data_IF_644559272097
#
_entry.id   IF_644559272097
#
_cell.length_a   1.000
_cell.length_b   1.000
_cell.length_c   1.000
_cell.angle_alpha   90.00
_cell.angle_beta   90.00
_cell.angle_gamma   90.00
#
_symmetry.space_group_name_H-M   'P 1'
#
loop_
_entity.id
_entity.type
_entity.pdbx_description
1 polymer ?
#
# COMPACT_ATOMS: atom_id res chain seq x y z
N UNK A 1 -19.89 -14.58 11.23
CA UNK A 1 -20.64 -13.97 11.23
C UNK A 1 -21.01 -13.63 9.49
N UNK A 2 -19.97 -13.58 8.41
CA UNK A 2 -19.96 -13.23 6.91
C UNK A 2 -20.32 -14.58 6.30
N UNK A 3 -20.53 -15.84 6.75
CA UNK A 3 -20.82 -17.12 6.38
C UNK A 3 -22.46 -16.98 6.60
N UNK A 4 -23.00 -16.35 7.14
CA UNK A 4 -24.39 -16.04 7.60
C UNK A 4 -25.21 -15.34 6.49
N UNK A 5 -24.45 -14.11 6.34
CA UNK A 5 -25.13 -13.12 5.62
C UNK A 5 -24.89 -13.59 4.01
N UNK A 6 -23.92 -14.40 3.86
CA UNK A 6 -24.04 -15.30 2.50
C UNK A 6 -25.07 -15.99 2.13
N UNK A 7 -25.60 -16.90 3.40
CA UNK A 7 -26.71 -17.77 3.41
C UNK A 7 -27.78 -17.05 2.99
N UNK A 8 -27.98 -15.48 3.14
CA UNK A 8 -29.25 -14.99 2.94
C UNK A 8 -29.23 -14.61 1.42
N UNK A 9 -30.56 -15.47 0.77
CA UNK A 9 -30.85 -15.07 -0.36
C UNK A 9 -30.37 -14.12 -1.56
N UNK A 10 -30.52 -12.92 -0.53
CA UNK A 10 -30.50 -11.48 -1.55
C UNK A 10 -29.09 -11.28 -1.45
N UNK A 11 -28.13 -11.44 -0.94
CA UNK A 11 -27.22 -11.11 -0.30
C UNK A 11 -25.63 -10.97 -1.60
N UNK A 12 -25.85 -10.10 -2.30
CA UNK A 12 -24.96 -9.46 -3.50
C UNK A 12 -23.57 -9.35 -3.12
N UNK A 13 -22.87 -10.35 -3.22
CA UNK A 13 -21.30 -10.64 -2.39
C UNK A 13 -20.31 -8.74 -3.72
N UNK A 14 -20.79 -8.79 -4.54
CA UNK A 14 -19.81 -7.96 -5.53
C UNK A 14 -20.74 -6.68 -5.39
N UNK A 15 -21.59 -6.33 -4.04
CA UNK A 15 -22.04 -4.83 -4.00
C UNK A 15 -21.11 -4.00 -3.55
N UNK A 16 -21.11 -3.16 -4.60
CA UNK A 16 -20.53 -1.36 -4.14
C UNK A 16 -20.94 -0.49 -3.64
N UNK A 17 -19.89 0.09 -2.41
CA UNK A 17 -20.40 1.44 -1.79
C UNK A 17 -20.29 2.76 -2.17
N UNK A 18 -20.56 3.81 -1.71
CA UNK A 18 -20.26 4.66 -2.48
C UNK A 18 -19.34 5.27 -2.99
N UNK A 19 -17.69 4.55 -2.50
CA UNK A 19 -16.60 4.64 -2.83
C UNK A 19 -16.02 3.78 -4.10
N UNK A 20 -17.46 2.71 -4.85
CA UNK A 20 -16.64 1.30 -5.73
C UNK A 20 -16.72 0.55 -4.66
N UNK A 21 -16.32 0.99 -3.95
CA UNK A 21 -15.40 -0.79 -2.94
C UNK A 21 -16.49 -1.76 -2.48
N UNK A 22 -15.77 -3.00 -3.26
CA UNK A 22 -16.32 -4.24 -2.51
C UNK A 22 -16.17 -4.97 -1.29
N UNK A 23 -16.88 -5.68 -0.61
CA UNK A 23 -16.63 -5.95 0.69
C UNK A 23 -14.97 -6.82 0.32
N UNK A 24 -14.66 -7.33 -0.92
CA UNK A 24 -13.56 -8.28 -0.86
C UNK A 24 -12.41 -6.69 -1.15
N UNK A 25 -12.50 -5.61 -1.18
CA UNK A 25 -11.44 -4.59 -1.31
C UNK A 25 -11.15 -4.16 0.21
N UNK A 26 -12.40 -4.29 0.98
CA UNK A 26 -12.43 -4.20 2.36
C UNK A 26 -11.40 -5.05 2.91
N UNK A 27 -11.71 -6.34 2.36
CA UNK A 27 -10.98 -7.29 3.73
C UNK A 27 -9.86 -7.17 3.05
N UNK A 28 -9.21 -7.15 1.37
CA UNK A 28 -7.88 -7.30 1.25
C UNK A 28 -7.22 -5.95 2.12
N UNK A 29 -7.56 -4.92 2.01
CA UNK A 29 -7.09 -3.81 2.93
C UNK A 29 -6.45 -4.08 4.47
N UNK A 30 -7.22 -4.65 5.08
CA UNK A 30 -7.54 -5.26 5.78
C UNK A 30 -6.36 -6.81 6.39
N UNK A 31 -6.02 -7.37 5.38
CA UNK A 31 -5.20 -8.77 5.09
C UNK A 31 -6.15 -9.90 6.26
N UNK A 32 -7.46 -9.17 5.41
CA UNK A 32 -8.22 -10.59 6.57
C UNK A 32 -8.84 -11.64 5.40
N UNK A 33 -7.45 -12.89 5.60
CA UNK A 33 -7.06 -13.90 5.02
C UNK A 33 -8.50 -15.15 4.46
N UNK A 34 -8.71 -15.04 6.17
CA UNK A 34 -10.37 -15.31 6.33
C UNK A 34 -11.14 -15.43 5.60
N UNK A 35 -11.88 -13.86 5.43
CA UNK A 35 -12.69 -13.26 4.85
C UNK A 35 -12.54 -13.29 3.15
N UNK A 36 -11.76 -13.19 3.03
CA UNK A 36 -10.77 -13.11 1.77
C UNK A 36 -11.39 -14.41 0.93
N UNK A 37 -11.00 -15.13 1.56
CA UNK A 37 -11.07 -16.74 1.03
C UNK A 37 -13.29 -16.94 1.24
N UNK A 38 -13.65 -16.71 1.83
CA UNK A 38 -15.19 -16.96 2.24
C UNK A 38 -15.75 -16.07 0.79
N UNK A 39 -15.39 -15.00 0.94
CA UNK A 39 -16.00 -13.83 -0.26
C UNK A 39 -15.34 -14.80 -1.81
N UNK A 40 -14.12 -15.14 -1.71
CA UNK A 40 -13.55 -15.78 -3.02
C UNK A 40 -14.91 -17.07 -3.75
N UNK A 41 -14.44 -17.99 -2.68
CA UNK A 41 -15.21 -19.03 -2.71
C UNK A 41 -16.99 -18.79 -3.14
N UNK A 42 -17.46 -17.62 -2.10
CA UNK A 42 -18.72 -17.47 -3.11
C UNK A 42 -19.04 -16.66 -3.95
N UNK A 43 -17.99 -16.54 -4.65
CA UNK A 43 -17.93 -15.69 -6.15
C UNK A 43 -17.57 -14.08 -6.23
N UNK A 44 -16.59 -13.61 -5.50
CA UNK A 44 -16.79 -12.53 -5.46
C UNK A 44 -15.96 -12.34 -6.29
N UNK A 45 -16.00 -10.80 -7.54
CA UNK A 45 -15.53 -10.81 -8.23
C UNK A 45 -14.37 -9.90 -8.17
N UNK A 46 -12.48 -10.42 -8.05
CA UNK A 46 -11.61 -10.03 -7.79
C UNK A 46 -11.43 -8.80 -8.97
N UNK A 47 -11.50 -8.15 -10.02
CA UNK A 47 -11.73 -7.58 -11.08
C UNK A 47 -12.16 -5.99 -11.21
N UNK A 48 -13.13 -6.05 -9.76
CA UNK A 48 -14.02 -4.53 -9.26
C UNK A 48 -13.19 -3.96 -9.04
N UNK A 49 -13.47 -2.94 -9.30
CA UNK A 49 -12.41 -1.87 -9.03
C UNK A 49 -13.08 -0.94 -8.34
N UNK A 50 -12.51 -0.38 -6.94
CA UNK A 50 -12.52 0.56 -6.48
C UNK A 50 -11.74 1.60 -6.34
N UNK A 51 -12.18 3.21 -5.73
CA UNK A 51 -11.55 4.39 -5.22
C UNK A 51 -10.60 4.05 -4.28
N UNK A 52 -9.51 4.29 -4.65
CA UNK A 52 -8.46 4.87 -3.37
C UNK A 52 -7.83 6.17 -3.86
N UNK A 53 -7.41 6.99 -3.47
CA UNK A 53 -7.51 8.14 -2.48
C UNK A 53 -6.15 8.29 -2.80
N UNK A 54 -5.15 8.86 -3.80
CA UNK A 54 -4.09 9.48 -3.89
C UNK A 54 -3.71 10.70 -2.85
N UNK A 55 -4.76 11.76 -2.99
CA UNK A 55 -4.60 12.97 -2.80
C UNK A 55 -5.92 13.32 -2.20
N UNK A 56 -6.33 14.54 -1.90
CA UNK A 56 -7.85 15.01 -1.65
C UNK A 56 -8.40 15.21 -2.88
N UNK A 57 -7.87 15.82 -3.81
CA UNK A 57 -8.26 16.08 -5.15
C UNK A 57 -7.98 14.94 -5.95
N UNK A 58 -7.38 13.72 -6.17
CA UNK A 58 -6.97 12.13 -7.04
C UNK A 58 -7.24 11.30 -6.60
N UNK A 59 -8.46 10.64 -7.28
CA UNK A 59 -8.92 9.23 -7.17
C UNK A 59 -8.37 8.53 -8.25
N UNK A 60 -7.86 7.22 -7.95
CA UNK A 60 -7.71 6.09 -8.23
C UNK A 60 -8.68 4.88 -8.45
N UNK A 61 -8.81 4.36 -9.72
CA UNK A 61 -9.60 3.25 -9.49
C UNK A 61 -8.80 2.47 -9.09
N UNK A 62 -8.47 1.02 -8.23
CA UNK A 62 -7.87 0.19 -8.44
C UNK A 62 -8.41 -1.34 -8.16
N UNK A 63 -8.00 -2.17 -8.45
CA UNK A 63 -8.96 -4.44 -8.17
C UNK A 63 -8.49 -4.26 -6.82
N UNK A 64 -8.44 -5.35 -6.05
CA UNK A 64 -8.27 -5.79 -4.84
C UNK A 64 -6.98 -6.17 -4.92
N UNK A 65 -6.48 -6.53 -6.04
CA UNK A 65 -4.84 -7.13 -6.24
C UNK A 65 -4.20 -5.99 -5.92
N UNK A 66 -4.00 -4.94 -6.57
CA UNK A 66 -3.17 -3.93 -6.26
C UNK A 66 -3.44 -2.98 -5.02
N UNK A 67 -4.64 -3.11 -4.85
CA UNK A 67 -5.21 -2.42 -3.19
C UNK A 67 -4.41 -3.17 -1.95
N UNK A 68 -3.81 -5.05 -2.29
CA UNK A 68 -2.93 -5.37 -1.39
C UNK A 68 -1.62 -4.68 -1.08
N UNK A 69 -1.10 -3.57 -1.89
CA UNK A 69 -0.09 -2.88 -2.12
C UNK A 69 -0.08 -1.81 -1.10
N UNK A 70 -1.56 -1.35 -0.87
CA UNK A 70 -1.90 -0.60 0.66
C UNK A 70 -1.96 -0.82 1.57
N UNK A 71 -2.31 -2.44 1.80
CA UNK A 71 -2.79 -3.15 3.03
C UNK A 71 -1.93 -1.98 4.41
N UNK A 72 -2.96 -2.22 5.31
CA UNK A 72 -2.67 -1.42 6.68
C UNK A 72 -1.37 -2.20 7.37
N UNK A 73 -1.16 -3.68 7.11
CA UNK A 73 0.16 -4.76 7.62
C UNK A 73 1.13 -4.02 6.72
N UNK A 74 0.35 -4.44 5.73
CA UNK A 74 1.89 -3.77 4.46
C UNK A 74 2.26 -2.38 4.89
N UNK A 75 1.29 -1.63 5.16
CA UNK A 75 2.25 -0.25 5.26
C UNK A 75 2.88 -0.08 6.28
N UNK A 76 2.59 -0.45 7.84
CA UNK A 76 3.02 -0.61 8.97
C UNK A 76 4.31 -1.22 8.73
N UNK A 77 4.48 -2.49 8.34
CA UNK A 77 5.45 -3.30 7.91
C UNK A 77 6.69 -2.56 7.28
N UNK A 78 6.27 -1.53 6.47
CA UNK A 78 6.92 -0.38 5.91
C UNK A 78 7.65 0.21 6.28
N UNK A 79 6.63 1.15 7.42
CA UNK A 79 7.20 1.86 8.52
C UNK A 79 8.48 1.45 9.31
N UNK A 80 8.38 0.21 9.85
CA UNK A 80 8.94 -0.76 10.79
C UNK A 80 10.01 -1.34 10.28
N UNK A 81 10.03 -1.59 9.37
CA UNK A 81 12.00 -2.17 8.76
C UNK A 81 11.97 -1.43 7.64
N UNK A 82 13.17 -1.70 7.31
CA UNK A 82 13.53 -0.89 5.97
C UNK A 82 13.15 -1.99 4.64
N UNK A 83 12.40 -1.26 4.13
CA UNK A 83 11.67 -1.74 2.45
C UNK A 83 12.38 -2.54 1.92
N UNK A 84 13.32 -2.91 1.83
CA UNK A 84 14.59 -3.95 1.79
C UNK A 84 14.37 -5.35 2.38
N UNK A 85 13.87 -5.47 3.53
CA UNK A 85 14.05 -6.71 4.30
C UNK A 85 12.57 -8.05 4.06
N UNK A 86 11.50 -7.20 3.71
CA UNK A 86 9.92 -7.18 3.72
C UNK A 86 9.56 -7.71 2.28
N UNK A 87 9.94 -6.76 1.57
CA UNK A 87 8.67 -7.16 0.14
C UNK A 87 9.69 -8.33 -1.02
N UNK A 88 11.11 -9.05 -0.34
CA UNK A 88 11.72 -9.58 -0.69
C UNK A 88 11.66 -11.15 0.02
N UNK A 89 11.13 -11.46 1.34
CA UNK A 89 11.38 -12.41 2.33
C UNK A 89 10.36 -12.64 2.68
N UNK A 90 8.95 -11.98 3.24
CA UNK A 90 7.77 -12.95 3.26
C UNK A 90 6.84 -12.47 2.47
N UNK A 91 6.13 -13.63 1.97
CA UNK A 91 5.07 -14.00 0.47
C UNK A 91 3.76 -13.04 1.09
N UNK A 92 3.64 -11.82 0.07
CA UNK A 92 2.36 -11.23 0.70
C UNK A 92 1.56 -12.34 0.92
N UNK A 93 0.53 -12.64 1.91
CA UNK A 93 -0.76 -12.93 1.86
C UNK A 93 -1.98 -13.64 0.76
N UNK A 94 -1.79 -12.63 -0.15
CA UNK A 94 -2.28 -12.74 -1.14
C UNK A 94 -2.03 -14.02 -2.07
N UNK A 95 -0.15 -14.42 -2.08
CA UNK A 95 0.57 -15.11 -2.83
C UNK A 95 -0.27 -15.95 -2.92
N UNK A 96 -0.61 -17.28 -1.85
CA UNK A 96 -1.69 -18.03 -2.14
C UNK A 96 -2.76 -18.00 -3.40
N UNK A 97 -3.59 -17.19 -2.94
CA UNK A 97 -4.73 -16.86 -3.79
C UNK A 97 -4.09 -16.54 -4.96
N UNK A 98 -3.42 -15.60 -5.59
CA UNK A 98 -2.40 -15.41 -6.91
C UNK A 98 -2.20 -16.32 -7.41
N UNK A 99 -1.54 -17.27 -6.49
CA UNK A 99 -1.29 -19.04 -7.27
C UNK A 99 -1.98 -19.84 -7.38
N UNK A 100 -3.41 -19.71 -6.56
CA UNK A 100 -4.31 -20.32 -7.37
C UNK A 100 -5.50 -19.79 -8.49
N UNK A 101 -4.87 -18.81 -9.09
CA UNK A 101 -5.62 -18.28 -9.98
C UNK A 101 -7.09 -17.31 -10.25
N UNK A 102 -6.86 -16.64 -8.88
CA UNK A 102 -8.16 -15.77 -8.29
C UNK A 102 -8.06 -14.66 -8.97
N UNK A 103 -6.57 -14.27 -9.08
CA UNK A 103 -6.06 -12.92 -9.65
C UNK A 103 -6.27 -12.63 -10.89
N UNK A 104 -5.87 -13.95 -11.54
CA UNK A 104 -5.46 -13.87 -13.14
C UNK A 104 -6.53 -13.71 -14.15
N UNK A 105 -7.66 -13.03 -13.96
CA UNK A 105 -8.89 -12.16 -14.68
C UNK A 105 -8.25 -11.42 -15.79
N UNK A 106 -9.08 -11.62 -16.41
CA UNK A 106 -8.72 -10.37 -17.66
C UNK A 106 -8.38 -9.34 -17.41
N UNK A 107 -10.12 -9.09 -16.88
CA UNK A 107 -9.97 -7.55 -15.79
C UNK A 107 -8.30 -6.52 -15.06
N UNK A 108 -8.47 -7.76 -14.50
CA UNK A 108 -7.01 -7.75 -13.69
C UNK A 108 -5.58 -7.57 -14.59
N UNK A 109 -5.74 -8.62 -15.48
CA UNK A 109 -4.83 -8.65 -16.19
C UNK A 109 -4.66 -7.00 -17.28
N UNK A 110 -5.58 -6.78 -17.99
CA UNK A 110 -5.96 -5.31 -18.67
C UNK A 110 -5.70 -4.18 -17.60
N UNK A 111 -6.04 -4.17 -16.02
CA UNK A 111 -5.12 -3.36 -15.25
C UNK A 111 -4.26 -2.98 -15.10
N UNK A 112 -3.64 -4.08 -14.90
CA UNK A 112 -2.03 -4.22 -14.84
C UNK A 112 -1.11 -3.29 -16.01
N UNK A 113 -1.43 -4.12 -17.25
CA UNK A 113 -1.27 -3.17 -18.64
C UNK A 113 -1.48 -1.94 -18.39
N UNK A 114 -2.51 -1.04 -18.32
CA UNK A 114 -3.42 0.17 -18.26
C UNK A 114 -1.80 0.77 -17.26
N UNK A 115 -2.00 0.17 -15.91
CA UNK A 115 -1.07 0.88 -14.57
C UNK A 115 0.44 0.73 -15.35
N UNK A 116 1.30 0.21 -16.23
CA UNK A 116 2.75 0.12 -16.46
C UNK A 116 2.39 1.24 -17.55
N UNK A 117 1.63 1.02 -18.55
CA UNK A 117 1.29 2.09 -19.58
C UNK A 117 1.78 3.65 -19.15
N UNK A 118 0.63 3.91 -18.35
CA UNK A 118 0.60 5.45 -17.42
C UNK A 118 1.63 5.45 -16.38
N UNK A 119 1.78 4.70 -15.70
CA UNK A 119 2.64 5.02 -14.66
C UNK A 119 4.71 4.30 -14.59
N UNK A 120 4.29 3.61 -15.30
CA UNK A 120 6.07 2.71 -15.92
C UNK A 120 5.98 2.28 -17.03
N UNK A 121 6.22 3.33 -18.05
CA UNK A 121 6.37 3.06 -19.50
C UNK A 121 7.71 2.13 -19.82
N UNK A 122 8.77 2.23 -18.90
CA UNK A 122 10.37 1.60 -18.86
C UNK A 122 9.53 0.07 -18.99
N UNK A 123 8.83 -0.56 -18.57
CA UNK A 123 8.42 -2.08 -18.42
C UNK A 123 6.91 -2.39 -19.57
N UNK A 124 7.14 -1.00 -20.78
CA UNK A 124 5.89 -1.57 -21.21
C UNK A 124 5.93 -3.18 -22.34
N UNK A 125 7.23 -3.52 -22.22
CA UNK A 125 7.85 -4.75 -22.99
C UNK A 125 7.08 -5.95 -22.59
N UNK A 126 6.64 -5.87 -20.69
CA UNK A 126 6.61 -7.32 -19.68
C UNK A 126 5.06 -7.38 -20.33
N UNK A 127 4.32 -5.76 -20.43
CA UNK A 127 2.92 -5.88 -20.95
C UNK A 127 1.94 -7.47 -21.59
N UNK A 128 3.34 -7.64 -22.89
CA UNK A 128 3.28 -8.93 -23.61
C UNK A 128 2.85 -10.11 -23.01
N UNK A 129 3.50 -10.44 -21.60
CA UNK A 129 3.48 -11.36 -20.72
C UNK A 129 2.74 -11.22 -19.74
N UNK A 130 1.96 -10.17 -19.26
CA UNK A 130 1.03 -9.24 -17.84
C UNK A 130 0.31 -10.55 -17.42
N UNK A 131 -0.37 -11.35 -17.74
CA UNK A 131 -0.83 -12.91 -17.40
C UNK A 131 0.50 -13.59 -16.61
N UNK A 132 1.31 -13.90 -16.93
CA UNK A 132 2.16 -14.35 -16.01
C UNK A 132 3.27 -13.63 -15.35
N UNK A 133 3.26 -12.30 -15.57
CA UNK A 133 3.32 -11.00 -14.97
C UNK A 133 3.16 -10.95 -12.94
N UNK A 134 1.80 -11.36 -13.21
CA UNK A 134 1.42 -11.31 -12.10
C UNK A 134 1.42 -11.99 -10.83
N UNK A 135 1.56 -13.62 -11.77
CA UNK A 135 2.21 -14.59 -10.78
C UNK A 135 3.92 -14.44 -10.59
N UNK A 136 4.85 -13.42 -11.56
CA UNK A 136 6.11 -13.21 -10.85
C UNK A 136 6.04 -12.19 -9.92
N UNK A 137 5.21 -11.15 -10.05
CA UNK A 137 5.23 -10.24 -9.17
C UNK A 137 4.54 -10.54 -7.82
N UNK A 138 3.58 -11.38 -7.57
CA UNK A 138 2.45 -11.59 -6.45
C UNK A 138 2.43 -13.29 -6.13
N UNK A 139 2.92 -13.76 -6.99
CA UNK A 139 2.96 -15.23 -6.85
C UNK A 139 4.11 -15.97 -5.87
N UNK A 140 4.32 -17.09 -5.23
CA UNK A 140 5.25 -17.74 -4.54
C UNK A 140 5.45 -19.33 -4.42
N UNK A 141 4.02 -19.59 -4.38
CA UNK A 141 4.25 -21.47 -4.54
C UNK A 141 4.44 -21.80 -6.08
N UNK A 142 4.01 -20.95 -6.88
CA UNK A 142 3.70 -20.94 -8.32
C UNK A 142 4.97 -20.69 -8.62
N UNK A 143 5.91 -20.20 -8.03
CA UNK A 143 7.65 -19.27 -8.34
C UNK A 143 8.26 -20.67 -8.76
N UNK A 144 8.39 -20.15 -9.83
CA UNK A 144 9.34 -21.36 -10.40
C UNK A 144 11.13 -20.66 -9.75
N UNK A 145 12.08 -21.76 -9.99
CA UNK A 145 13.43 -22.09 -9.15
C UNK A 145 14.10 -20.82 -10.08
N UNK A 146 14.27 -20.58 -11.04
CA UNK A 146 14.44 -19.24 -11.79
C UNK A 146 13.80 -17.88 -11.21
N UNK A 147 12.70 -17.80 -10.99
CA UNK A 147 11.82 -16.94 -10.04
C UNK A 147 12.38 -16.03 -8.61
N UNK A 148 12.69 -17.73 -7.98
CA UNK A 148 12.87 -17.68 -6.60
C UNK A 148 14.32 -17.13 -6.45
N UNK A 149 15.51 -17.70 -7.58
CA UNK A 149 16.97 -17.54 -7.58
C UNK A 149 16.97 -15.51 -8.32
N UNK A 150 16.26 -15.68 -9.09
CA UNK A 150 16.08 -13.90 -9.35
C UNK A 150 15.69 -12.98 -8.21
N UNK A 151 14.60 -13.37 -7.70
CA UNK A 151 14.35 -12.55 -6.34
C UNK A 151 15.64 -12.87 -5.25
N UNK A 152 16.56 -13.60 -5.05
CA UNK A 152 17.67 -13.97 -3.99
C UNK A 152 18.86 -13.26 -4.55
N UNK A 153 18.93 -13.40 -6.17
CA UNK A 153 20.19 -12.61 -6.93
C UNK A 153 20.02 -11.21 -6.83
N UNK A 154 18.68 -10.39 -6.96
CA UNK A 154 18.34 -9.01 -6.77
C UNK A 154 18.36 -8.46 -5.01
N UNK A 155 17.74 -9.39 -4.07
CA UNK A 155 18.00 -9.06 -3.13
C UNK A 155 19.69 -8.88 -2.29
N UNK A 156 20.23 -9.90 -2.95
CA UNK A 156 21.52 -10.21 -2.53
C UNK A 156 22.65 -9.01 -3.09
N UNK A 157 22.56 -8.72 -4.34
CA UNK A 157 23.73 -8.08 -5.22
C UNK A 157 23.21 -6.33 -5.15
N UNK A 158 21.42 -6.46 -5.08
CA UNK A 158 21.08 -4.92 -5.19
C UNK A 158 20.61 -4.21 -3.73
N UNK A 159 20.31 -4.94 -2.98
CA UNK A 159 19.98 -4.54 -2.31
C UNK A 159 20.80 -4.55 -0.31
N UNK A 160 21.21 -6.10 -0.43
CA UNK A 160 21.70 -6.53 0.95
C UNK A 160 22.99 -6.11 1.02
N UNK A 161 23.88 -5.93 -0.49
CA UNK A 161 25.36 -6.07 -1.07
C UNK A 161 25.43 -5.02 -2.30
N UNK A 162 25.56 -3.59 -1.59
CA UNK A 162 25.73 -2.48 -2.95
C UNK A 162 27.07 -2.42 -3.14
N UNK A 163 28.37 -3.56 -2.41
CA UNK A 163 29.43 -3.72 -3.58
C UNK A 163 29.56 -3.98 -4.96
N UNK A 164 28.76 -3.89 -5.68
CA UNK A 164 28.58 -4.41 -6.93
C UNK A 164 28.14 -3.38 -7.63
N UNK A 165 27.32 -2.35 -7.26
CA UNK A 165 26.59 -1.17 -7.68
C UNK A 165 27.98 -0.22 -8.52
N UNK A 166 28.97 -0.15 -7.87
CA UNK A 166 29.89 0.50 -8.45
C UNK A 166 30.60 0.20 -10.29
N UNK A 167 29.98 -1.33 -10.28
CA UNK A 167 30.76 -2.17 -11.51
C UNK A 167 29.56 -1.89 -12.71
N UNK A 168 28.54 -2.15 -12.17
CA UNK A 168 27.26 -1.77 -12.77
C UNK A 168 26.73 -0.39 -13.02
N UNK A 169 26.68 0.50 -12.44
CA UNK A 169 26.30 1.96 -12.31
C UNK A 169 27.45 2.46 -12.89
N UNK A 170 27.17 3.93 -14.52
CA UNK A 170 28.21 4.64 -14.98
C UNK A 170 28.42 5.73 -13.76
N UNK A 171 29.77 6.29 -14.25
CA UNK A 171 30.40 6.96 -13.23
C UNK A 171 30.05 8.28 -12.50
N UNK A 172 28.75 8.98 -13.64
CA UNK A 172 28.01 9.87 -12.76
C UNK A 172 26.56 9.81 -11.78
N UNK A 173 26.51 8.23 -11.88
CA UNK A 173 25.77 7.86 -10.63
C UNK A 173 26.38 7.56 -9.64
N UNK A 174 27.86 7.40 -9.20
CA UNK A 174 28.44 7.27 -8.24
C UNK A 174 28.73 8.15 -7.20
N UNK A 175 28.25 9.69 -7.48
CA UNK A 175 28.12 10.98 -6.91
C UNK A 175 27.67 10.57 -5.15
N UNK A 176 26.71 9.47 -5.32
CA UNK A 176 25.49 9.36 -4.07
C UNK A 176 26.19 8.16 -3.59
N UNK A 177 27.05 8.46 -2.27
CA UNK A 177 26.97 6.89 -2.19
C UNK A 177 25.96 5.66 -1.71
N UNK A 178 25.59 5.24 -2.14
CA UNK A 178 24.73 4.43 -1.22
C UNK A 178 25.23 2.94 -1.00
N UNK A 179 25.46 3.37 0.56
CA UNK A 179 25.56 2.43 0.85
C UNK A 179 24.26 1.44 1.90
N UNK A 180 24.28 0.00 2.06
CA UNK A 180 23.59 -0.91 2.14
C UNK A 180 22.98 -0.52 3.87
N UNK A 181 23.62 0.23 4.71
CA UNK A 181 23.21 0.66 6.32
C UNK A 181 22.35 1.48 5.80
N UNK A 182 22.47 2.91 4.74
CA UNK A 182 22.42 4.16 4.35
C UNK A 182 20.85 4.17 4.01
N UNK A 183 20.98 2.95 3.06
CA UNK A 183 19.27 2.45 2.04
C UNK A 183 18.61 2.01 3.35
N UNK A 184 18.89 1.26 4.56
CA UNK A 184 17.70 0.42 5.10
C UNK A 184 17.53 1.51 6.08
N UNK A 185 18.55 2.68 6.47
CA UNK A 185 18.03 3.56 7.79
C UNK A 185 17.55 5.12 6.68
N UNK A 186 17.47 5.03 5.95
CA UNK A 186 16.68 6.52 5.64
C UNK A 186 15.73 6.10 3.36
N UNK A 187 14.31 5.89 4.43
CA UNK A 187 13.46 6.01 3.31
C UNK A 187 13.46 6.57 2.06
N UNK A 188 13.50 8.00 2.28
CA UNK A 188 13.52 8.18 0.98
C UNK A 188 15.16 8.20 -0.35
N UNK A 189 16.68 7.83 0.65
CA UNK A 189 17.19 7.79 -0.34
C UNK A 189 17.04 6.08 -0.90
N UNK A 190 16.46 5.17 0.13
CA UNK A 190 15.91 4.17 -0.94
C UNK A 190 14.98 4.68 -1.86
N UNK A 191 13.54 5.39 -1.66
CA UNK A 191 13.10 5.59 -3.20
C UNK A 191 13.70 6.23 -3.94
N UNK A 192 14.64 7.06 -3.95
CA UNK A 192 15.24 7.49 -5.11
C UNK A 192 16.45 6.21 -5.18
N UNK A 193 16.84 5.46 -4.90
CA UNK A 193 17.79 4.61 -5.23
C UNK A 193 16.96 3.36 -6.09
N UNK A 194 15.44 3.39 -6.13
CA UNK A 194 14.41 2.18 -6.25
C UNK A 194 14.19 2.94 -8.31
N UNK A 195 13.71 4.07 -7.91
CA UNK A 195 12.79 5.20 -8.92
C UNK A 195 14.28 5.65 -9.69
N UNK A 196 15.52 5.80 -8.90
CA UNK A 196 15.98 6.75 -10.24
C UNK A 196 17.36 5.88 -10.89
N UNK A 197 17.58 4.89 -9.99
CA UNK A 197 19.03 4.28 -10.10
C UNK A 197 18.75 2.99 -10.64
N UNK A 198 17.95 1.99 -9.93
CA UNK A 198 17.70 0.84 -10.19
C UNK A 198 16.57 0.80 -11.57
N UNK A 199 17.25 1.14 -13.09
CA UNK A 199 16.34 0.83 -14.02
C UNK A 199 17.09 -0.64 -14.78
N UNK A 200 16.08 -1.03 -15.87
CA UNK A 200 16.23 -2.18 -16.80
C UNK A 200 17.50 -2.39 -17.72
N UNK A 201 18.56 -1.24 -17.89
CA UNK A 201 19.53 -1.34 -18.38
C UNK A 201 20.65 -1.71 -17.09
N UNK A 202 20.58 -1.26 -16.17
CA UNK A 202 21.23 -1.43 -14.70
C UNK A 202 20.86 -3.23 -14.44
N UNK A 203 20.14 -3.60 -14.29
CA UNK A 203 19.49 -5.14 -14.37
C UNK A 203 20.07 -5.50 -15.55
N UNK A 204 20.19 -5.49 -16.55
CA UNK A 204 20.78 -5.94 -18.25
C UNK A 204 22.56 -5.93 -17.78
N UNK A 205 22.96 -5.04 -17.20
CA UNK A 205 24.35 -5.40 -16.87
C UNK A 205 24.71 -6.19 -15.83
N UNK A 206 24.08 -5.75 -14.77
CA UNK A 206 24.15 -7.19 -13.65
C UNK A 206 24.38 -8.53 -14.08
N UNK A 207 22.84 -8.86 -15.20
CA UNK A 207 23.20 -10.17 -15.84
C UNK A 207 24.01 -10.21 -16.85
N UNK A 208 24.98 -9.75 -17.26
CA UNK A 208 26.27 -9.86 -17.78
C UNK A 208 27.46 -9.72 -16.96
N UNK A 209 27.37 -9.06 -15.82
CA UNK A 209 28.69 -9.02 -14.57
C UNK A 209 28.45 -10.55 -14.02
N UNK A 210 27.87 -11.46 -13.75
CA UNK A 210 27.27 -12.22 -12.89
C UNK A 210 27.23 -13.22 -14.19
N UNK A 211 27.00 -13.02 -15.31
CA UNK A 211 27.01 -14.35 -16.18
C UNK A 211 26.19 -15.42 -16.06
N UNK A 212 24.51 -14.04 -15.82
CA UNK A 212 23.58 -14.46 -15.27
C UNK A 212 22.49 -15.29 -16.97
N UNK A 213 22.03 -16.12 -16.80
CA UNK A 213 21.26 -16.41 -17.86
C UNK A 213 20.32 -15.48 -18.06
N UNK A 214 20.30 -14.63 -19.94
CA UNK A 214 19.40 -13.70 -20.07
C UNK A 214 17.86 -13.91 -20.04
N UNK A 215 17.80 -15.13 -19.69
CA UNK A 215 15.95 -15.28 -19.42
C UNK A 215 15.78 -15.02 -17.89
N UNK A 216 16.49 -14.73 -17.27
CA UNK A 216 16.36 -14.38 -15.62
C UNK A 216 16.03 -12.70 -15.85
N UNK A 217 16.40 -12.20 -16.72
CA UNK A 217 15.95 -10.41 -17.31
C UNK A 217 14.42 -10.27 -16.80
N UNK A 218 14.07 -10.76 -17.36
CA UNK A 218 11.99 -10.72 -16.96
C UNK A 218 11.91 -10.53 -15.81
N UNK A 219 12.42 -11.96 -15.19
CA UNK A 219 11.81 -12.05 -13.48
C UNK A 219 12.74 -10.94 -11.85
N UNK A 220 13.83 -10.49 -12.87
CA UNK A 220 14.73 -9.19 -12.28
C UNK A 220 13.72 -7.84 -12.70
N UNK A 221 13.60 -7.47 -13.86
CA UNK A 221 12.25 -6.60 -13.98
C UNK A 221 11.21 -6.57 -13.31
N UNK A 222 10.33 -8.17 -13.29
CA UNK A 222 9.48 -8.11 -12.88
C UNK A 222 9.24 -7.67 -11.12
N UNK A 223 10.49 -8.65 -10.00
CA UNK A 223 10.65 -8.09 -9.11
C UNK A 223 10.80 -5.94 -9.04
N UNK A 224 11.77 -5.75 -9.83
CA UNK A 224 11.58 -4.32 -9.75
C UNK A 224 10.72 -3.58 -9.61
N UNK A 225 9.83 -4.20 -11.11
CA UNK A 225 8.45 -3.21 -11.02
C UNK A 225 7.63 -3.68 -10.15
N UNK A 226 7.45 -4.61 -9.44
CA UNK A 226 6.64 -4.83 -7.78
C UNK A 226 7.11 -3.91 -7.13
N UNK A 227 8.57 -3.73 -6.62
CA UNK A 227 8.91 -2.85 -5.70
C UNK A 227 8.71 -1.39 -5.96
N UNK A 228 8.72 -0.50 -7.51
CA UNK A 228 8.00 1.10 -7.99
C UNK A 228 6.83 0.80 -7.62
N UNK A 229 5.77 -0.25 -8.19
CA UNK A 229 4.38 -0.42 -7.89
C UNK A 229 4.17 -0.21 -6.41
N UNK A 230 5.06 -1.12 -5.50
CA UNK A 230 5.04 -1.01 -3.57
C UNK A 230 4.96 0.70 -3.27
N UNK A 231 6.32 1.12 -3.72
CA UNK A 231 6.62 2.71 -3.29
C UNK A 231 5.31 3.72 -3.86
N UNK A 232 4.94 3.27 -5.22
CA UNK A 232 4.24 4.92 -5.57
C UNK A 232 2.75 3.71 -4.80
N UNK A 233 2.00 2.92 -4.85
CA UNK A 233 1.03 2.77 -3.70
C UNK A 233 1.13 2.74 -2.65
N UNK A 234 2.30 2.47 -1.97
CA UNK A 234 2.07 3.02 -0.60
C UNK A 234 2.02 4.35 0.21
N UNK A 235 2.13 5.46 -1.18
CA UNK A 235 1.68 6.93 -0.72
C UNK A 235 -0.05 7.44 -0.92
N UNK A 236 -0.44 6.09 -1.54
CA UNK A 236 -1.98 6.15 -1.42
C UNK A 236 -2.65 6.37 -0.01
N UNK A 237 -3.80 6.57 0.58
CA UNK A 237 -4.00 6.34 1.59
C UNK A 237 -6.12 5.75 1.36
N UNK A 238 -6.19 4.54 1.49
CA UNK A 238 -7.94 4.41 1.41
C UNK A 238 -8.01 4.98 2.98
N UNK A 239 -8.78 5.98 2.23
CA UNK A 239 -10.00 6.82 3.51
C UNK A 239 -10.46 5.54 4.37
N UNK A 240 -10.08 5.79 5.77
CA UNK A 240 -10.86 4.94 7.23
C UNK A 240 -12.24 6.00 7.07
N UNK A 241 -13.48 5.01 7.00
CA UNK A 241 -14.55 4.99 7.75
C UNK A 241 -14.41 5.49 9.42
N UNK A 242 -14.22 6.81 9.20
CA UNK A 242 -14.34 7.33 10.67
C UNK A 242 -15.61 6.81 11.41
N UNK A 243 -15.43 5.95 11.87
CA UNK A 243 -16.64 5.45 13.26
C UNK A 243 -16.10 6.67 14.21
N UNK A 244 -17.43 7.47 14.18
CA UNK A 244 -17.36 8.48 15.20
C UNK A 244 -17.02 7.96 16.64
N UNK A 245 -15.92 7.97 17.29
CA UNK A 245 -15.89 7.93 18.70
C UNK A 245 -17.32 8.13 19.35
N UNK A 246 -17.91 7.03 19.43
CA UNK A 246 -19.06 6.65 20.69
C UNK A 246 -17.77 6.17 21.75
N UNK A 247 -17.94 7.36 22.65
CA UNK A 247 -17.14 7.40 24.13
C UNK A 247 -18.51 6.58 24.22
N UNK A 248 -18.39 5.43 24.92
CA UNK A 248 -19.10 4.62 26.19
C UNK A 248 -19.14 5.17 27.29
N UNK A 249 -19.41 6.31 27.46
CA UNK A 249 -19.59 6.74 28.72
C UNK A 249 -20.65 5.76 29.70
N UNK A 250 -19.94 4.70 29.66
CA UNK A 250 -20.81 3.67 30.82
C UNK A 250 -20.50 4.36 32.43
N UNK A 251 -21.69 5.22 32.70
CA UNK A 251 -21.87 4.86 33.94
C UNK A 251 -20.88 4.51 34.76
N UNK A 252 -20.23 5.22 36.38
CA UNK A 252 -20.06 4.63 37.20
C UNK A 252 -19.67 5.43 38.22
N UNK A 253 -21.24 6.34 38.69
CA UNK A 253 -21.43 7.20 39.84
C UNK A 253 -21.69 6.47 41.09
N UNK A 254 -20.98 6.01 42.15
CA UNK A 254 -21.72 6.20 43.57
C UNK A 254 -20.30 5.79 44.56
N UNK A 255 -19.91 6.94 45.34
CA UNK A 255 -19.56 7.10 46.53
C UNK A 255 -18.21 6.10 46.93
N UNK A 256 -17.36 6.98 47.52
CA UNK A 256 -17.75 7.96 49.12
C UNK A 256 -15.89 8.28 48.77
N UNK A 257 -15.70 9.33 49.93
CA UNK A 257 -14.91 9.63 50.93
C UNK A 257 -13.37 9.14 51.09
N UNK A 258 -12.35 9.82 50.96
CA UNK A 258 -11.88 10.71 52.08
C UNK A 258 -10.93 11.36 51.73
N UNK A 259 -10.48 12.46 52.15
CA UNK A 259 -9.00 13.13 53.34
C UNK A 259 -7.80 13.09 52.31
N UNK A 260 -7.93 14.94 52.24
CA UNK A 260 -6.57 15.84 53.05
C UNK A 260 -5.32 16.04 51.68
N UNK A 261 -5.43 17.45 51.86
CA UNK A 261 -4.16 18.08 52.08
C UNK A 261 -3.58 18.28 50.99
N UNK A 262 -3.19 19.98 50.86
CA UNK A 262 -1.90 20.75 51.02
C UNK A 262 -1.27 21.01 50.11
N UNK A 263 -1.77 22.00 49.14
CA UNK A 263 -1.12 23.76 49.48
C UNK A 263 -0.06 24.27 48.19
N UNK A 264 -0.56 25.54 48.29
CA UNK A 264 0.46 26.73 47.60
C UNK A 264 0.58 27.16 46.01
N UNK A 265 0.15 28.19 45.67
CA UNK A 265 0.38 29.77 45.49
C UNK A 265 1.26 29.80 44.20
N UNK A 266 1.29 30.63 43.77
CA UNK A 266 0.43 32.22 44.20
C UNK A 266 0.12 33.00 42.40
N UNK A 267 -0.53 34.31 42.66
CA UNK A 267 -0.40 35.32 42.03
C UNK A 267 -0.68 35.52 40.86
N UNK A 268 -1.48 36.29 39.79
CA UNK A 268 -2.29 37.79 39.89
C UNK A 268 -1.19 38.58 39.09
N UNK A 269 -1.73 39.52 38.55
CA UNK A 269 -2.36 40.03 37.84
C UNK A 269 -2.38 40.85 36.26
N UNK A 270 -3.60 40.50 35.94
CA UNK A 270 -4.49 41.98 35.81
C UNK A 270 -3.94 43.10 34.93
N UNK A 271 -4.74 43.36 33.16
CA UNK A 271 -5.13 44.36 33.08
C UNK A 271 -5.94 44.20 32.31
N UNK A 272 -7.12 44.86 32.43
CA UNK A 272 -8.34 45.80 32.03
C UNK A 272 -8.20 46.42 31.18
N UNK A 273 -9.21 46.01 29.68
CA UNK A 273 -10.46 48.07 29.05
C UNK A 273 -10.19 47.26 27.43
N UNK A 274 -11.43 47.65 27.09
CA UNK A 274 -12.74 48.34 27.09
C UNK A 274 -13.42 48.23 25.47
N UNK A 275 -14.56 47.59 24.95
CA UNK A 275 -15.20 48.43 24.19
C UNK A 275 -14.91 49.29 23.55
N UNK A 276 -15.09 49.23 21.52
CA UNK A 276 -16.41 49.69 21.33
C UNK A 276 -16.80 48.93 19.97
N UNK A 277 -18.19 48.91 19.80
CA UNK A 277 -19.26 48.37 18.93
C UNK A 277 -19.24 49.05 17.63
N UNK A 278 -19.60 48.66 16.78
CA UNK A 278 -20.42 49.48 15.13
C UNK A 278 -20.29 48.30 13.99
N UNK A 279 -21.67 47.42 14.35
CA UNK A 279 -22.73 46.83 13.14
C UNK A 279 -22.47 47.35 11.74
N UNK A 280 -22.16 46.48 10.58
CA UNK A 280 -23.45 46.11 9.46
C UNK A 280 -23.23 45.22 9.38
N UNK A 281 -24.02 43.73 9.11
CA UNK A 281 -25.18 43.67 8.07
C UNK A 281 -25.06 43.43 6.82
N UNK A 282 -24.22 42.31 6.61
CA UNK A 282 -25.24 41.84 5.10
C UNK A 282 -26.15 40.49 5.36
N UNK A 283 -26.95 40.22 4.80
CA UNK A 283 -27.70 38.59 4.82
C UNK A 283 -27.04 37.69 3.66
N UNK A 284 -27.14 36.44 4.16
CA UNK A 284 -27.52 35.48 3.23
C UNK A 284 -26.85 33.93 3.74
N UNK A 285 -28.19 33.44 4.11
CA UNK A 285 -28.32 31.85 4.50
C UNK A 285 -28.34 31.57 3.22
N UNK A 286 -28.41 29.80 3.37
CA UNK A 286 -29.11 28.76 3.63
C UNK A 286 -28.62 28.09 3.95
N UNK A 287 -29.13 27.43 4.83
CA UNK A 287 -29.19 26.26 5.80
C UNK A 287 -29.98 25.07 5.07
N UNK A 288 -29.49 23.92 4.61
CA UNK A 288 -29.92 22.55 4.74
C UNK A 288 -29.24 21.72 5.52
N UNK A 289 -29.35 21.57 6.38
CA UNK A 289 -29.07 20.62 7.51
C UNK A 289 -30.76 20.08 7.66
N UNK A 290 -31.18 18.79 7.23
CA UNK A 290 -31.78 17.74 8.43
C UNK A 290 -32.10 16.30 7.23
N UNK A 291 -31.88 15.74 8.61
CA UNK A 291 -32.27 14.07 8.80
C UNK A 291 -32.99 13.49 7.61
N UNK A 292 -32.66 12.68 6.98
CA UNK A 292 -33.03 11.14 8.30
C UNK A 292 -31.77 10.15 7.56
#
# INVERSE_FOLDING_TARGET
>A
FLHYLLKVKETNVNHQNNNGQTALFHCILREDMSSIRILLEAGADPAIQGYAWESRRKKRKLSPLFVSLMSIPFQRSLLQSSLCEQSLRTPLPIANLVDAGYFTTPGVVKELSELIEQDFPEFSHLCSSACSLIHLMFGYKSASLKQLAARKVFQLCLIDNTSCLPNILPLASLQDNFNADELRSNPRKYEKYINLLLTPTVLRRLVQIVQLPLTLLAHLEAQLLYLRMSLKFFSLQAQRSRIPNITYQIFDDVNSDDGSSDNNRDESDDDSASYDSSTAEDAGGDSDLEYW
#
